data_IF_161463246247
#
_entry.id   IF_161463246247
#
_cell.length_a   1.000
_cell.length_b   1.000
_cell.length_c   1.000
_cell.angle_alpha   90.00
_cell.angle_beta   90.00
_cell.angle_gamma   90.00
#
_symmetry.space_group_name_H-M   'P 1'
#
loop_
_entity.id
_entity.type
_entity.pdbx_description
1 polymer ?
#
# COMPACT_ATOMS: atom_id res chain seq x y z
N UNK A 1 12.42 -14.96 -12.37
CA UNK A 1 11.52 -15.17 -13.10
C UNK A 1 11.54 -16.07 -14.41
N UNK A 2 12.72 -15.56 -14.71
CA UNK A 2 13.21 -15.69 -16.05
C UNK A 2 14.53 -16.79 -16.58
N UNK A 3 14.84 -17.80 -17.01
CA UNK A 3 15.83 -18.07 -17.41
C UNK A 3 16.71 -17.66 -18.47
N UNK A 4 18.29 -17.47 -18.16
CA UNK A 4 19.14 -16.47 -19.13
C UNK A 4 18.50 -16.15 -20.75
N UNK A 5 18.05 -17.10 -21.30
CA UNK A 5 18.33 -17.77 -22.89
C UNK A 5 16.14 -17.25 -22.88
N UNK A 6 15.43 -16.87 -22.24
CA UNK A 6 14.37 -16.40 -22.48
C UNK A 6 14.38 -15.15 -22.42
N UNK A 7 15.04 -14.41 -22.02
CA UNK A 7 15.21 -13.01 -21.42
C UNK A 7 15.06 -12.52 -22.78
N UNK A 8 16.24 -12.87 -23.99
CA UNK A 8 15.73 -11.96 -25.14
C UNK A 8 14.68 -12.31 -25.96
N UNK A 9 14.13 -13.06 -26.13
CA UNK A 9 12.87 -13.61 -26.30
C UNK A 9 11.65 -12.87 -25.85
N UNK A 10 11.45 -12.69 -24.00
CA UNK A 10 10.47 -12.06 -23.96
C UNK A 10 10.60 -10.35 -24.04
N UNK A 11 11.90 -9.92 -24.59
CA UNK A 11 12.12 -8.41 -24.72
C UNK A 11 11.89 -8.49 -26.08
N UNK A 12 11.94 -9.53 -27.31
CA UNK A 12 11.32 -9.08 -28.64
C UNK A 12 9.72 -9.31 -28.23
N UNK A 13 9.08 -9.98 -27.89
CA UNK A 13 7.84 -10.41 -28.22
C UNK A 13 7.47 -8.82 -27.53
N UNK A 14 7.65 -8.43 -26.20
CA UNK A 14 7.63 -6.85 -25.90
C UNK A 14 7.59 -5.73 -26.75
N UNK A 15 8.52 -5.70 -27.23
CA UNK A 15 8.66 -4.78 -27.76
C UNK A 15 7.53 -4.44 -29.06
N UNK A 16 7.22 -5.68 -29.66
CA UNK A 16 6.59 -6.19 -30.86
C UNK A 16 5.16 -5.44 -30.49
N UNK A 17 5.01 -6.44 -29.06
CA UNK A 17 3.73 -6.08 -28.23
C UNK A 17 3.21 -4.46 -28.40
N UNK A 18 4.37 -3.70 -27.93
CA UNK A 18 4.35 -2.29 -27.85
C UNK A 18 4.16 -1.55 -28.73
N UNK A 19 4.97 -1.71 -29.93
CA UNK A 19 4.50 -1.43 -31.17
C UNK A 19 3.18 -1.38 -31.82
N UNK A 20 2.79 -2.30 -31.54
CA UNK A 20 1.09 -2.61 -31.77
C UNK A 20 0.31 -1.66 -31.00
N UNK A 21 0.47 -1.87 -29.76
CA UNK A 21 -0.18 -1.23 -28.75
C UNK A 21 -0.45 0.43 -29.08
N UNK A 22 0.75 0.61 -29.00
CA UNK A 22 1.27 2.13 -29.48
C UNK A 22 0.94 2.87 -31.04
N UNK A 23 -0.04 1.97 -32.00
CA UNK A 23 -0.90 1.89 -33.40
C UNK A 23 0.46 1.52 -34.54
N UNK A 24 1.45 1.14 -33.93
CA UNK A 24 2.59 1.02 -35.11
C UNK A 24 2.23 -0.81 -35.76
N UNK A 25 2.68 -1.03 -36.98
CA UNK A 25 3.01 -2.16 -37.31
C UNK A 25 4.56 -2.63 -36.47
N UNK A 26 4.72 -3.80 -36.76
CA UNK A 26 4.00 -5.23 -37.16
C UNK A 26 3.06 -6.03 -35.51
N UNK A 27 1.69 -6.43 -35.90
CA UNK A 27 0.75 -6.99 -35.34
C UNK A 27 1.33 -8.14 -34.46
N UNK A 28 0.87 -8.24 -32.98
CA UNK A 28 1.86 -9.54 -31.72
C UNK A 28 1.04 -10.50 -32.50
N UNK A 29 1.94 -11.39 -32.75
CA UNK A 29 0.87 -12.67 -32.75
C UNK A 29 1.52 -13.79 -31.87
N UNK A 30 1.84 -13.22 -30.63
CA UNK A 30 2.64 -14.10 -29.66
C UNK A 30 0.79 -14.58 -28.69
N UNK A 31 1.49 -15.68 -27.93
CA UNK A 31 -0.02 -15.76 -27.17
C UNK A 31 -0.92 -14.57 -25.93
N UNK A 32 -1.93 -15.52 -26.17
CA UNK A 32 -3.21 -14.15 -25.23
C UNK A 32 -2.42 -13.57 -23.77
N UNK A 33 -2.49 -12.52 -23.43
CA UNK A 33 -2.02 -12.23 -22.10
C UNK A 33 -2.43 -12.52 -21.16
N UNK A 34 -3.49 -13.49 -21.18
CA UNK A 34 -4.28 -13.74 -19.97
C UNK A 34 -3.05 -15.15 -19.53
N UNK A 35 -3.36 -15.64 -20.54
CA UNK A 35 -2.52 -16.93 -20.55
C UNK A 35 -1.28 -16.91 -20.43
N UNK A 36 -0.39 -16.06 -20.66
CA UNK A 36 1.13 -16.03 -20.60
C UNK A 36 1.38 -15.55 -19.01
N UNK A 37 0.45 -14.69 -18.43
CA UNK A 37 0.69 -13.92 -17.09
C UNK A 37 0.16 -15.02 -15.96
N UNK A 38 -1.26 -15.48 -15.94
CA UNK A 38 -2.13 -16.47 -15.17
C UNK A 38 -0.91 -17.04 -14.80
N UNK A 39 0.13 -18.05 -14.91
CA UNK A 39 0.70 -18.52 -14.26
C UNK A 39 2.04 -17.99 -13.41
N UNK A 40 2.17 -17.00 -13.42
CA UNK A 40 3.24 -15.95 -12.84
C UNK A 40 2.44 -15.27 -11.49
N UNK A 41 1.59 -15.28 -10.84
CA UNK A 41 1.07 -14.32 -9.89
C UNK A 41 0.63 -13.23 -10.08
N UNK A 42 0.81 -12.10 -11.44
CA UNK A 42 0.47 -11.23 -11.30
C UNK A 42 -0.58 -10.37 -10.41
N UNK A 43 -0.04 -9.27 -10.09
CA UNK A 43 -1.20 -8.58 -9.00
C UNK A 43 -1.18 -7.11 -9.36
N UNK A 44 -1.66 -6.14 -8.98
CA UNK A 44 -2.00 -4.79 -9.64
C UNK A 44 -1.08 -4.42 -8.96
N UNK A 45 0.08 -4.35 -7.66
CA UNK A 45 1.28 -4.49 -6.99
C UNK A 45 2.51 -4.58 -7.83
N UNK A 46 2.56 -5.97 -9.05
CA UNK A 46 3.18 -5.97 -9.83
C UNK A 46 3.30 -5.24 -11.09
N UNK A 47 2.06 -5.33 -11.95
CA UNK A 47 1.90 -4.31 -12.57
C UNK A 47 1.90 -2.74 -12.20
N UNK A 48 1.51 -2.20 -11.23
CA UNK A 48 1.78 -1.03 -10.95
C UNK A 48 3.39 -0.77 -11.05
N UNK A 49 4.36 -1.68 -10.68
CA UNK A 49 5.71 -1.51 -10.67
C UNK A 49 6.24 -1.40 -11.97
N UNK A 50 5.92 -2.57 -12.70
CA UNK A 50 5.92 -2.00 -14.06
C UNK A 50 5.17 -0.80 -14.89
N UNK A 51 4.64 -0.22 -14.78
CA UNK A 51 3.98 1.11 -15.15
C UNK A 51 5.08 1.72 -14.62
N UNK A 52 4.91 1.74 -13.22
CA UNK A 52 6.13 3.03 -12.18
C UNK A 52 7.96 2.97 -12.99
N UNK A 53 7.74 1.67 -13.55
CA UNK A 53 9.65 1.18 -13.92
C UNK A 53 9.48 2.06 -15.16
N UNK A 54 8.16 1.81 -16.05
CA UNK A 54 8.41 2.40 -17.34
C UNK A 54 7.98 3.77 -17.59
N UNK A 55 7.04 4.46 -16.60
CA UNK A 55 7.39 6.44 -16.25
C UNK A 55 9.09 6.42 -16.09
N UNK A 56 9.56 6.20 -15.15
CA UNK A 56 11.30 6.49 -15.03
C UNK A 56 12.06 6.14 -15.66
N UNK A 57 11.60 5.36 -16.52
CA UNK A 57 12.59 4.78 -17.90
C UNK A 57 12.28 6.08 -19.00
N UNK A 58 11.16 6.56 -19.05
CA UNK A 58 10.60 7.07 -20.38
C UNK A 58 11.53 8.70 -19.90
N UNK A 59 10.63 8.76 -18.54
CA UNK A 59 11.73 10.20 -18.04
C UNK A 59 13.09 10.31 -17.86
N UNK A 60 13.85 9.06 -17.84
CA UNK A 60 15.39 8.69 -17.17
C UNK A 60 15.88 8.98 -19.26
N UNK A 61 15.22 9.11 -20.46
CA UNK A 61 15.05 9.43 -21.86
C UNK A 61 14.85 10.68 -22.07
N UNK A 62 14.44 11.52 -21.20
CA UNK A 62 14.15 13.43 -21.37
C UNK A 62 13.01 13.31 -21.96
N UNK A 63 11.81 12.01 -22.10
CA UNK A 63 10.66 12.29 -22.63
C UNK A 63 9.46 13.28 -21.42
N UNK A 64 8.89 14.58 -22.31
CA UNK A 64 8.07 15.18 -21.35
C UNK A 64 6.59 14.42 -20.91
N UNK A 65 6.56 14.60 -19.66
CA UNK A 65 5.09 14.24 -18.86
C UNK A 65 3.85 13.76 -19.50
N UNK A 66 3.66 14.75 -20.52
CA UNK A 66 2.04 14.26 -21.05
C UNK A 66 2.32 13.25 -22.03
N UNK A 67 4.31 12.81 -22.32
CA UNK A 67 3.77 11.75 -23.42
C UNK A 67 4.16 10.07 -22.39
N UNK A 68 4.69 10.46 -21.32
CA UNK A 68 4.84 9.42 -20.67
C UNK A 68 3.05 8.86 -19.69
N UNK A 69 2.82 10.45 -19.97
CA UNK A 69 0.98 9.67 -19.00
C UNK A 69 0.68 9.16 -20.18
N UNK A 70 0.47 8.97 -21.25
CA UNK A 70 -0.55 8.88 -22.76
C UNK A 70 0.27 7.61 -22.97
N UNK A 71 1.81 6.99 -22.77
CA UNK A 71 2.29 5.76 -22.43
C UNK A 71 1.29 5.07 -21.43
N UNK A 72 1.68 5.50 -20.41
CA UNK A 72 1.09 4.77 -18.96
C UNK A 72 -0.37 4.25 -19.13
N UNK A 73 -1.87 5.36 -19.48
CA UNK A 73 -2.75 5.04 -19.93
C UNK A 73 -3.02 4.33 -20.80
N UNK A 74 -2.26 3.76 -22.00
CA UNK A 74 -2.34 2.59 -23.05
C UNK A 74 -1.92 1.98 -22.24
N UNK A 75 -1.02 1.78 -21.46
CA UNK A 75 -0.61 0.31 -20.76
C UNK A 75 -1.58 -0.39 -19.66
N UNK A 76 -1.87 0.59 -19.24
CA UNK A 76 -2.78 0.67 -17.73
C UNK A 76 -4.09 -0.14 -18.56
N UNK A 77 -4.48 0.21 -20.49
CA UNK A 77 -5.78 -0.35 -20.86
C UNK A 77 -5.53 -1.86 -20.68
N UNK A 78 -4.59 -2.32 -20.97
CA UNK A 78 -4.20 -3.89 -21.00
C UNK A 78 -4.04 -4.84 -19.41
N UNK A 79 -4.28 -3.88 -18.40
CA UNK A 79 -4.40 -4.59 -17.22
C UNK A 79 -5.15 -5.86 -17.10
N UNK A 80 -5.90 -5.64 -17.72
CA UNK A 80 -7.44 -6.68 -17.18
C UNK A 80 -6.99 -7.55 -17.79
N UNK A 81 -6.35 -7.52 -18.94
CA UNK A 81 -5.73 -8.80 -19.83
C UNK A 81 -4.63 -9.73 -19.08
N UNK A 82 -3.83 -8.88 -18.80
CA UNK A 82 -2.41 -9.20 -17.76
C UNK A 82 -3.14 -9.77 -16.90
N UNK A 83 -4.01 -9.50 -15.72
CA UNK A 83 -4.42 -9.34 -14.45
C UNK A 83 -5.43 -10.91 -14.17
N UNK A 84 -5.96 -11.08 -15.46
CA UNK A 84 -7.48 -12.16 -15.86
C UNK A 84 -8.57 -11.93 -15.29
N UNK A 85 -8.54 -10.17 -15.15
CA UNK A 85 -10.24 -9.89 -14.93
C UNK A 85 -10.72 -10.21 -15.99
N UNK A 86 -11.58 -11.13 -15.61
CA UNK A 86 -13.19 -11.53 -15.89
C UNK A 86 -14.13 -10.46 -15.08
N UNK A 87 -14.71 -10.04 -15.95
CA UNK A 87 -16.08 -9.04 -15.23
C UNK A 87 -16.84 -9.71 -14.15
N UNK A 88 -16.45 -10.73 -13.41
CA UNK A 88 -16.96 -11.27 -12.67
C UNK A 88 -16.11 -12.66 -12.19
N UNK A 89 -15.78 -12.58 -10.73
CA UNK A 89 -14.84 -13.87 -10.62
C UNK A 89 -15.67 -15.04 -10.34
N UNK A 90 -16.46 -15.92 -10.85
CA UNK A 90 -16.75 -16.54 -10.88
C UNK A 90 -16.14 -18.41 -10.23
N UNK A 91 -15.94 -18.63 -9.15
CA UNK A 91 -15.42 -20.22 -8.97
C UNK A 91 -15.89 -20.61 -9.09
N UNK A 92 -16.13 -21.78 -10.04
CA UNK A 92 -17.12 -22.63 -9.88
C UNK A 92 -16.97 -24.20 -9.03
N UNK A 93 -17.98 -24.64 -8.14
CA UNK A 93 -18.16 -25.68 -7.77
C UNK A 93 -17.44 -26.58 -7.99
N UNK A 94 -16.55 -27.52 -6.96
CA UNK A 94 -16.12 -28.25 -7.61
C UNK A 94 -16.53 -30.02 -6.88
N UNK A 95 -16.77 -30.82 -7.42
CA UNK A 95 -17.82 -31.92 -6.90
C UNK A 95 -19.00 -31.63 -6.48
N UNK A 96 -19.51 -30.53 -6.95
CA UNK A 96 -20.71 -29.79 -6.06
C UNK A 96 -20.51 -29.37 -5.63
N UNK A 97 -19.46 -28.75 -4.55
CA UNK A 97 -19.27 -28.26 -3.76
C UNK A 97 -18.73 -26.77 -3.51
N UNK A 98 -19.65 -25.75 -3.05
CA UNK A 98 -19.08 -24.33 -3.42
C UNK A 98 -17.71 -24.47 -2.12
N UNK A 99 -17.24 -23.42 -1.96
CA UNK A 99 -15.84 -22.60 -1.89
C UNK A 99 -16.01 -22.60 0.32
N UNK A 100 -17.51 -22.69 0.55
CA UNK A 100 -17.71 -22.35 1.72
C UNK A 100 -17.92 -23.99 2.49
N UNK A 101 -18.18 -24.84 1.95
CA UNK A 101 -18.57 -26.68 1.83
C UNK A 101 -16.76 -26.60 1.67
N UNK A 102 -16.08 -26.41 0.97
CA UNK A 102 -14.87 -27.33 0.93
C UNK A 102 -13.77 -27.02 1.81
N UNK A 103 -14.17 -25.64 2.31
CA UNK A 103 -13.09 -25.47 3.64
C UNK A 103 -13.63 -25.57 4.59
N UNK A 104 -14.65 -26.71 5.16
CA UNK A 104 -15.30 -27.06 5.72
C UNK A 104 -16.32 -26.46 6.55
N UNK A 105 -17.15 -25.53 5.68
CA UNK A 105 -18.21 -24.68 6.18
C UNK A 105 -17.79 -23.53 7.35
N UNK A 106 -19.08 -23.38 7.86
CA UNK A 106 -18.60 -21.80 8.34
C UNK A 106 -18.10 -21.75 9.97
N UNK A 107 -17.88 -23.02 10.24
CA UNK A 107 -16.96 -22.84 11.44
C UNK A 107 -15.81 -22.81 11.31
N UNK A 108 -15.11 -23.69 10.22
CA UNK A 108 -14.17 -23.33 9.38
C UNK A 108 -13.52 -22.07 9.40
N UNK A 109 -14.88 -21.50 8.61
CA UNK A 109 -14.55 -20.07 8.44
C UNK A 109 -14.44 -19.40 9.15
N UNK A 110 -15.31 -19.31 10.14
CA UNK A 110 -15.51 -18.68 11.33
C UNK A 110 -13.84 -18.49 12.21
N UNK A 111 -13.06 -19.66 12.32
CA UNK A 111 -11.44 -19.96 12.70
C UNK A 111 -10.71 -19.26 11.98
N UNK A 112 -10.69 -19.29 10.36
CA UNK A 112 -10.16 -18.40 9.66
C UNK A 112 -10.34 -17.19 9.68
N UNK A 113 -11.04 -16.76 9.57
CA UNK A 113 -11.61 -15.21 10.03
C UNK A 113 -10.60 -14.77 11.39
N UNK A 114 -11.14 -15.63 12.31
CA UNK A 114 -10.48 -15.02 13.82
C UNK A 114 -8.92 -15.34 13.96
N UNK A 115 -8.39 -16.28 13.46
CA UNK A 115 -6.76 -16.68 13.13
C UNK A 115 -6.12 -15.29 12.26
N UNK A 116 -7.19 -14.89 11.03
CA UNK A 116 -6.33 -13.79 10.32
C UNK A 116 -6.22 -12.53 11.13
N UNK A 117 -7.43 -12.36 12.05
CA UNK A 117 -7.13 -11.03 12.94
C UNK A 117 -6.29 -11.15 13.58
N UNK A 118 -5.39 -12.58 14.27
CA UNK A 118 -4.39 -12.35 15.14
C UNK A 118 -3.33 -12.44 14.45
N UNK A 119 -3.00 -12.79 13.31
CA UNK A 119 -1.80 -12.40 12.54
C UNK A 119 -2.06 -10.61 11.70
N UNK A 120 -2.99 -10.06 11.75
CA UNK A 120 -2.85 -8.62 11.79
C UNK A 120 -2.22 -8.31 12.87
N UNK A 121 -2.66 -8.49 13.84
CA UNK A 121 -1.91 -7.36 15.19
C UNK A 121 -0.65 -8.21 15.25
N UNK A 122 -0.39 -9.06 14.62
CA UNK A 122 1.77 -9.74 14.78
C UNK A 122 2.18 -9.08 13.33
N UNK A 123 1.48 -9.07 12.64
CA UNK A 123 2.57 -8.46 11.13
C UNK A 123 2.85 -7.04 11.22
N UNK A 124 4.29 -7.17 10.82
CA UNK A 124 4.54 -5.32 10.80
C UNK A 124 3.95 -4.68 9.84
N UNK A 125 3.79 -5.05 9.18
CA UNK A 125 3.38 -4.28 7.68
C UNK A 125 1.66 -3.37 8.07
N UNK A 126 1.29 -4.31 9.20
CA UNK A 126 -0.57 -4.23 8.85
C UNK A 126 -1.54 -3.99 10.58
N UNK A 127 -0.27 -4.35 11.66
CA UNK A 127 -0.92 -4.34 12.48
C UNK A 127 -1.32 -2.72 13.06
N UNK A 128 -0.53 -1.56 12.70
CA UNK A 128 -0.65 -0.25 12.97
C UNK A 128 -2.32 -0.05 12.22
N UNK A 129 -2.61 -0.41 11.17
CA UNK A 129 -4.40 -0.80 10.96
C UNK A 129 -5.47 -1.45 11.72
N UNK A 130 -4.89 -2.54 12.39
CA UNK A 130 -5.51 -3.28 13.43
C UNK A 130 -5.50 -3.13 14.98
N UNK A 131 -4.59 -2.19 15.65
CA UNK A 131 -4.42 -2.18 16.45
C UNK A 131 -5.89 -1.07 17.14
N UNK A 132 -6.55 -1.52 17.80
CA UNK A 132 -8.06 -0.92 18.21
C UNK A 132 -8.14 -1.82 19.44
N UNK A 133 -9.60 -1.33 20.22
CA UNK A 133 -10.58 -1.84 21.07
C UNK A 133 -10.89 -3.11 20.51
N UNK A 134 -11.03 -4.27 21.73
CA UNK A 134 -11.46 -5.23 21.76
C UNK A 134 -12.84 -5.30 21.30
N UNK A 135 -13.75 -4.38 21.25
CA UNK A 135 -14.97 -4.36 20.18
C UNK A 135 -15.13 -3.89 19.45
N UNK A 136 -14.05 -2.91 18.86
CA UNK A 136 -13.46 -2.49 17.39
C UNK A 136 -13.32 -4.07 16.53
N UNK A 137 -12.27 -4.42 17.37
CA UNK A 137 -11.67 -5.89 16.66
C UNK A 137 -12.59 -6.74 16.32
N UNK A 138 -13.30 -7.30 17.16
CA UNK A 138 -14.67 -7.78 16.98
C UNK A 138 -15.19 -7.34 15.94
N UNK A 139 -15.92 -6.54 15.82
CA UNK A 139 -16.94 -6.07 14.95
C UNK A 139 -16.35 -6.21 13.21
N UNK A 140 -15.06 -5.62 13.47
CA UNK A 140 -13.81 -6.26 12.05
C UNK A 140 -14.35 -7.68 11.44
N UNK A 141 -13.68 -8.64 12.38
CA UNK A 141 -13.95 -9.92 12.10
C UNK A 141 -15.08 -10.53 12.10
N UNK A 142 -15.97 -9.82 12.64
CA UNK A 142 -17.60 -10.22 12.04
C UNK A 142 -17.69 -10.06 10.44
N UNK A 143 -17.06 -8.92 10.46
CA UNK A 143 -17.47 -8.28 8.94
C UNK A 143 -16.40 -8.69 7.60
N UNK A 144 -15.44 -8.89 8.10
CA UNK A 144 -14.41 -10.29 7.71
C UNK A 144 -15.25 -11.82 7.17
N UNK A 145 -15.54 -12.05 8.52
CA UNK A 145 -16.30 -13.42 8.16
C UNK A 145 -17.71 -13.33 6.95
N UNK A 146 -18.26 -12.29 7.21
CA UNK A 146 -19.58 -12.05 6.62
C UNK A 146 -18.86 -11.99 5.00
N UNK A 147 -18.22 -11.19 4.52
CA UNK A 147 -17.59 -11.02 3.83
C UNK A 147 -17.25 -11.80 2.86
N UNK A 148 -16.13 -13.00 3.66
CA UNK A 148 -15.93 -14.39 3.16
C UNK A 148 -16.98 -15.25 2.82
N UNK A 149 -17.85 -15.64 3.78
CA UNK A 149 -19.37 -15.88 3.93
C UNK A 149 -19.75 -15.78 1.97
N UNK A 150 -20.26 -14.66 2.30
CA UNK A 150 -20.62 -14.41 0.74
C UNK A 150 -20.26 -14.58 0.00
N UNK A 151 -18.53 -14.36 -0.37
CA UNK A 151 -17.99 -14.29 -1.16
C UNK A 151 -17.57 -15.70 -1.88
N UNK A 152 -17.57 -17.07 -0.59
CA UNK A 152 -17.58 -18.06 -0.75
C UNK A 152 -18.70 -19.12 -1.11
N UNK A 153 -19.95 -18.51 -1.38
CA UNK A 153 -21.15 -19.04 -1.46
C UNK A 153 -22.06 -19.28 -0.05
N UNK A 154 -21.45 -18.55 0.89
CA UNK A 154 -22.71 -18.47 1.58
C UNK A 154 -23.84 -18.02 2.29
N UNK A 155 -24.93 -17.91 3.15
CA UNK A 155 -26.15 -17.43 3.27
C UNK A 155 -25.78 -15.79 3.96
N UNK A 156 -25.38 -15.95 3.85
CA UNK A 156 -24.34 -14.22 4.57
C UNK A 156 -23.67 -13.49 3.61
N UNK A 157 -24.12 -12.55 3.74
CA UNK A 157 -23.54 -11.75 2.74
C UNK A 157 -23.13 -10.38 3.11
N UNK A 158 -22.43 -9.54 2.49
CA UNK A 158 -21.81 -8.32 2.98
C UNK A 158 -21.99 -7.47 1.16
N UNK A 159 -22.67 -6.00 1.87
CA UNK A 159 -22.39 -5.65 0.88
C UNK A 159 -20.63 -4.46 0.20
N UNK A 160 -20.67 -5.32 -0.86
CA UNK A 160 -19.42 -5.19 -1.57
C UNK A 160 -19.00 -3.45 -2.17
N UNK A 161 -20.05 -2.87 -1.88
CA UNK A 161 -20.18 -1.57 -2.24
C UNK A 161 -19.65 -0.46 -1.45
N UNK A 162 -19.53 -1.07 -0.16
CA UNK A 162 -19.34 -0.34 1.35
C UNK A 162 -17.75 -0.85 1.69
N UNK A 163 -17.44 -1.37 0.67
CA UNK A 163 -15.00 -1.73 0.41
C UNK A 163 -14.97 -0.63 0.33
N UNK A 164 -15.17 0.29 -0.62
CA UNK A 164 -14.63 1.69 -1.27
C UNK A 164 -14.83 2.57 -0.27
N UNK A 165 -15.73 3.38 -0.17
CA UNK A 165 -15.89 4.36 0.88
C UNK A 165 -15.50 3.92 2.14
N UNK A 166 -15.40 3.14 2.79
CA UNK A 166 -14.69 2.55 3.81
C UNK A 166 -13.27 3.02 4.01
N UNK A 167 -12.49 2.30 2.92
CA UNK A 167 -10.62 2.11 2.65
C UNK A 167 -10.57 3.22 1.86
N UNK A 168 -11.44 4.20 1.07
CA UNK A 168 -10.53 5.39 0.68
C UNK A 168 -9.41 5.97 1.34
N UNK A 169 -10.46 6.47 2.42
CA UNK A 169 -9.03 7.31 3.38
C UNK A 169 -8.20 6.67 3.92
N UNK A 170 -7.83 5.16 4.12
CA UNK A 170 -6.87 4.54 4.71
C UNK A 170 -5.79 4.49 4.99
N UNK A 171 -5.04 4.83 3.33
CA UNK A 171 -3.92 4.78 2.80
C UNK A 171 -3.60 3.34 3.01
N UNK A 172 -4.33 2.72 2.99
CA UNK A 172 -3.50 1.10 2.20
C UNK A 172 -3.39 1.04 0.96
N UNK A 173 -1.65 0.60 0.66
CA UNK A 173 -1.36 0.35 -0.28
C UNK A 173 -1.59 -0.90 -0.51
N UNK A 174 -0.86 -1.39 -1.86
CA UNK A 174 -0.99 -2.88 -2.30
C UNK A 174 0.08 -3.66 -1.19
N UNK A 175 1.26 -3.04 -0.90
CA UNK A 175 2.26 -3.66 0.26
C UNK A 175 1.23 -4.04 1.64
N UNK A 176 0.52 -3.23 2.08
CA UNK A 176 -0.74 -3.77 3.15
C UNK A 176 -1.59 -4.51 2.60
N UNK A 177 -2.16 -4.79 1.64
CA UNK A 177 -2.86 -5.36 1.16
C UNK A 177 -2.74 -6.76 0.82
N UNK A 178 -1.32 -6.91 0.43
CA UNK A 178 -0.73 -8.10 0.14
C UNK A 178 -0.09 -9.30 1.73
N UNK A 179 -0.19 -8.16 2.78
CA UNK A 179 0.17 -8.57 3.70
C UNK A 179 -1.25 -8.97 4.76
N UNK A 180 -2.38 -8.83 3.95
CA UNK A 180 -4.10 -9.21 4.57
C UNK A 180 -4.05 -10.88 3.75
N UNK A 181 -3.58 -10.55 2.60
CA UNK A 181 -3.45 -12.28 1.85
C UNK A 181 -2.95 -13.03 2.43
N UNK A 182 -1.59 -12.69 2.86
CA UNK A 182 -0.63 -14.05 3.34
C UNK A 182 -1.18 -13.90 5.06
N UNK A 183 -1.65 -13.07 5.54
CA UNK A 183 -2.70 -13.67 6.70
C UNK A 183 -3.72 -14.44 6.73
N UNK A 184 -4.28 -14.07 5.50
CA UNK A 184 -5.37 -14.98 5.12
C UNK A 184 -5.00 -16.82 4.87
N UNK A 185 -3.76 -17.10 3.68
CA UNK A 185 -3.09 -18.20 3.78
C UNK A 185 -2.63 -18.92 5.26
N UNK A 186 -1.65 -18.08 5.67
CA UNK A 186 -1.71 -18.49 7.46
C UNK A 186 -2.75 -19.17 8.48
N UNK A 187 -3.66 -18.38 8.18
CA UNK A 187 -4.92 -18.61 8.86
C UNK A 187 -5.71 -20.03 8.32
N UNK A 188 -5.59 -19.62 7.05
CA UNK A 188 -6.21 -21.19 6.39
C UNK A 188 -5.34 -22.66 6.14
N UNK A 189 -3.93 -22.35 6.09
CA UNK A 189 -2.77 -23.37 6.65
C UNK A 189 -3.00 -24.33 7.80
N UNK A 190 -3.33 -23.44 8.78
CA UNK A 190 -3.84 -23.88 10.57
C UNK A 190 -5.00 -25.18 10.46
N UNK A 191 -5.66 -24.98 9.24
CA UNK A 191 -7.20 -26.12 9.34
C UNK A 191 -6.01 -27.49 9.23
N UNK A 192 -6.72 -28.55 9.82
CA UNK A 192 -6.41 -29.90 9.71
C UNK A 192 -6.78 -30.39 7.98
N UNK A 193 -8.15 -30.59 7.98
CA UNK A 193 -9.06 -30.87 6.62
C UNK A 193 -9.66 -30.12 5.10
N UNK A 194 -8.30 -29.99 4.01
CA UNK A 194 -8.50 -29.13 3.18
C UNK A 194 -8.69 -28.79 2.08
N UNK A 195 -9.36 -28.89 0.84
CA UNK A 195 -9.21 -29.10 -0.36
C UNK A 195 -7.56 -28.00 -0.49
N UNK A 196 -6.78 -28.35 -1.66
CA UNK A 196 -6.16 -28.00 -2.16
C UNK A 196 -6.28 -26.68 -2.87
N UNK A 197 -7.26 -26.98 -3.60
CA UNK A 197 -7.36 -25.64 -4.17
C UNK A 197 -8.32 -24.52 -3.55
N UNK A 198 -8.48 -24.92 -2.40
CA UNK A 198 -9.58 -23.75 -1.30
C UNK A 198 -8.70 -22.74 -1.52
N UNK A 199 -7.03 -22.81 -1.04
CA UNK A 199 -6.46 -21.55 -0.97
C UNK A 199 -6.36 -20.41 -2.34
N UNK A 200 -5.96 -21.20 -3.36
CA UNK A 200 -5.53 -20.99 -4.39
C UNK A 200 -7.07 -19.86 -5.14
N UNK A 201 -8.47 -20.72 -5.15
CA UNK A 201 -9.78 -20.06 -5.51
C UNK A 201 -10.16 -18.83 -4.36
N UNK A 202 -9.87 -19.03 -3.53
CA UNK A 202 -10.04 -17.77 -2.08
C UNK A 202 -9.38 -16.70 -2.48
N UNK A 203 -7.64 -16.74 -2.41
CA UNK A 203 -6.96 -15.76 -2.97
C UNK A 203 -7.25 -15.33 -4.25
N UNK A 204 -8.19 -15.84 -5.58
CA UNK A 204 -8.63 -15.14 -6.94
C UNK A 204 -9.80 -13.78 -5.77
N UNK A 205 -10.58 -14.30 -5.41
CA UNK A 205 -11.61 -14.13 -4.92
C UNK A 205 -11.46 -12.68 -4.07
N UNK A 206 -10.29 -12.89 -3.19
CA UNK A 206 -9.76 -11.90 -2.12
C UNK A 206 -9.03 -10.76 -2.85
N UNK A 207 -8.10 -11.17 -3.98
CA UNK A 207 -7.98 -9.88 -5.11
C UNK A 207 -8.94 -9.23 -6.20
N UNK A 208 -9.93 -9.87 -6.15
CA UNK A 208 -10.69 -9.63 -6.66
C UNK A 208 -11.03 -8.15 -6.26
N UNK A 209 -10.78 -7.80 -4.86
CA UNK A 209 -11.61 -6.48 -4.11
C UNK A 209 -10.27 -6.02 -3.87
N UNK A 210 -8.97 -6.12 -4.43
CA UNK A 210 -7.98 -5.24 -4.35
C UNK A 210 -8.30 -3.67 -5.18
N UNK A 211 -8.62 -3.36 -6.21
CA UNK A 211 -9.07 -2.24 -6.87
C UNK A 211 -10.03 -1.28 -5.33
N UNK A 212 -11.02 -1.81 -4.72
CA UNK A 212 -11.82 -0.97 -4.17
C UNK A 212 -11.29 -1.00 -3.23
N UNK A 213 -10.15 -1.47 -2.27
CA UNK A 213 -9.72 -1.54 -1.26
C UNK A 213 -8.83 -0.01 -1.59
N UNK A 214 -7.81 -0.13 -2.53
CA UNK A 214 -6.37 0.13 -2.71
C UNK A 214 -6.45 1.86 -3.43
N UNK A 215 -7.73 1.80 -4.16
CA UNK A 215 -7.59 2.92 -5.38
C UNK A 215 -7.47 4.13 -4.35
N UNK A 216 -8.83 4.30 -3.71
CA UNK A 216 -8.40 5.73 -2.93
C UNK A 216 -7.34 6.14 -2.67
N UNK A 217 -5.91 5.21 -2.19
CA UNK A 217 -4.84 5.61 -1.51
C UNK A 217 -3.91 5.76 -2.74
N UNK A 218 -4.20 5.17 -3.38
CA UNK A 218 -3.07 5.28 -5.14
C UNK A 218 -3.64 6.90 -5.50
N UNK A 219 -4.94 7.11 -6.19
CA UNK A 219 -5.28 7.88 -6.60
C UNK A 219 -5.11 9.53 -5.66
N UNK A 220 -4.96 9.69 -4.33
CA UNK A 220 -4.70 10.53 -3.54
C UNK A 220 -3.43 10.71 -3.48
N UNK A 221 -2.82 9.64 -3.02
CA UNK A 221 -1.36 9.89 -3.23
C UNK A 221 -0.45 10.65 -4.45
N UNK A 222 -1.19 9.95 -5.60
CA UNK A 222 -0.73 10.54 -6.68
C UNK A 222 -1.29 12.11 -6.93
N UNK A 223 -2.39 12.24 -6.83
CA UNK A 223 -2.76 13.40 -7.05
C UNK A 223 -2.05 14.84 -5.88
N UNK A 224 -1.81 14.23 -4.74
CA UNK A 224 -1.03 14.82 -3.92
C UNK A 224 0.51 15.21 -4.14
N UNK A 225 1.01 13.66 -4.80
CA UNK A 225 2.56 14.49 -5.54
C UNK A 225 2.32 15.23 -6.88
N UNK A 226 1.21 14.96 -7.42
CA UNK A 226 1.46 15.79 -8.77
C UNK A 226 1.28 17.54 -8.45
N UNK A 227 0.40 17.88 -7.48
CA UNK A 227 0.16 19.10 -6.56
C UNK A 227 1.85 19.54 -6.19
N UNK A 228 2.40 18.49 -5.42
CA UNK A 228 3.57 19.21 -4.99
C UNK A 228 4.60 19.74 -5.37
N UNK A 229 4.81 18.92 -7.40
CA UNK A 229 5.54 19.34 -8.51
C UNK A 229 4.92 19.71 -8.68
N UNK A 230 3.63 20.71 -9.06
CA UNK A 230 3.26 22.05 -10.14
C UNK A 230 3.15 23.21 -9.18
N UNK A 231 2.63 22.91 -8.03
CA UNK A 231 2.13 24.41 -7.30
C UNK A 231 3.80 24.85 -6.29
N UNK A 232 4.62 23.54 -6.43
CA UNK A 232 6.04 23.24 -5.35
C UNK A 232 5.36 23.32 -3.82
N UNK A 233 6.09 22.71 -3.16
CA UNK A 233 6.12 22.76 -2.11
C UNK A 233 5.94 23.96 -1.13
N UNK A 234 6.37 25.12 -1.58
CA UNK A 234 6.25 26.67 -0.87
C UNK A 234 4.85 26.70 -0.18
N UNK A 235 3.80 26.41 -1.61
CA UNK A 235 2.61 26.45 -1.62
C UNK A 235 1.76 25.88 -0.19
N UNK A 236 2.75 24.78 0.12
CA UNK A 236 2.44 23.67 0.93
C UNK A 236 2.38 24.26 2.53
N UNK A 237 3.73 24.97 2.27
CA UNK A 237 4.20 25.96 3.85
C UNK A 237 2.84 26.88 3.90
N UNK A 238 2.77 27.74 2.86
CA UNK A 238 2.02 28.87 3.15
C UNK A 238 0.60 28.14 3.55
N UNK A 239 0.18 27.24 3.33
CA UNK A 239 -1.23 26.44 3.33
C UNK A 239 -1.49 25.89 4.72
N UNK A 240 0.15 25.33 5.34
CA UNK A 240 0.27 25.27 6.30
C UNK A 240 -0.02 26.33 7.64
N UNK A 241 0.40 27.72 7.18
CA UNK A 241 -0.01 28.57 8.08
C UNK A 241 2.05 28.88 8.50
N UNK A 242 2.91 28.22 7.32
CA UNK A 242 4.44 29.03 7.43
C UNK A 242 4.68 28.40 8.62
N UNK A 243 5.73 29.35 9.17
CA UNK A 243 6.40 29.09 10.02
C UNK A 243 5.79 28.41 11.64
N UNK A 244 4.75 29.21 11.83
CA UNK A 244 3.68 29.30 13.09
C UNK A 244 3.06 27.88 12.89
N UNK A 245 2.67 27.72 11.67
CA UNK A 245 1.81 26.46 11.59
C UNK A 245 2.75 25.31 11.78
N UNK A 246 3.68 25.05 11.24
CA UNK A 246 5.02 24.28 11.58
C UNK A 246 5.20 24.02 13.34
N UNK A 247 5.58 25.45 13.45
CA UNK A 247 5.21 25.07 15.13
C UNK A 247 4.55 23.95 15.93
N UNK A 248 3.72 25.04 16.05
CA UNK A 248 2.17 24.10 16.01
C UNK A 248 2.04 23.01 16.02
N UNK A 249 2.26 22.75 14.86
CA UNK A 249 2.04 21.26 14.26
C UNK A 249 2.91 20.20 15.09
N UNK A 250 4.16 20.59 14.89
CA UNK A 250 5.44 19.78 15.43
C UNK A 250 5.02 19.48 17.43
N UNK A 251 4.50 20.91 17.69
CA UNK A 251 4.01 21.10 19.25
C UNK A 251 3.08 19.99 19.46
N UNK A 252 2.29 19.73 18.69
CA UNK A 252 0.95 18.70 18.66
C UNK A 252 1.48 17.54 18.55
N UNK A 253 2.04 17.56 18.02
CA UNK A 253 2.81 15.63 16.89
C UNK A 253 3.44 15.41 17.90
N UNK A 254 4.22 15.72 19.22
CA UNK A 254 4.94 15.67 20.30
C UNK A 254 3.99 15.30 21.32
N UNK A 255 3.12 15.97 21.39
CA UNK A 255 1.89 15.52 22.62
C UNK A 255 1.23 14.22 22.09
N UNK A 256 1.14 13.53 20.72
CA UNK A 256 0.37 12.61 20.44
C UNK A 256 1.23 11.45 20.48
N UNK A 257 3.16 12.05 20.08
CA UNK A 257 4.24 10.73 20.28
C UNK A 257 4.08 10.12 22.11
N UNK A 258 4.18 11.52 22.66
CA UNK A 258 4.50 10.43 24.32
C UNK A 258 3.53 10.11 24.84
N UNK A 259 2.13 10.02 24.16
CA UNK A 259 1.12 8.93 24.49
C UNK A 259 0.83 7.90 23.34
N UNK A 260 1.63 7.33 22.90
CA UNK A 260 1.44 6.78 21.34
C UNK A 260 2.72 5.63 22.32
N UNK A 261 2.27 4.43 22.70
CA UNK A 261 2.48 2.91 23.59
C UNK A 261 3.83 2.72 22.62
N UNK A 262 3.65 2.64 20.93
CA UNK A 262 4.04 1.58 19.88
C UNK A 262 5.43 2.62 19.88
N UNK A 263 5.83 3.57 20.01
CA UNK A 263 6.78 4.66 19.79
C UNK A 263 7.33 5.69 20.57
N UNK A 264 6.86 5.94 21.93
CA UNK A 264 7.38 6.61 23.14
C UNK A 264 8.77 6.08 23.82
N UNK A 265 8.56 4.93 23.27
CA UNK A 265 9.99 4.61 23.91
C UNK A 265 11.37 5.08 23.45
N UNK A 266 11.18 5.51 21.82
CA UNK A 266 12.57 6.23 21.27
C UNK A 266 12.49 7.42 21.51
N UNK A 267 11.69 7.86 22.27
CA UNK A 267 11.90 9.49 23.16
C UNK A 267 12.33 9.27 24.57
N UNK A 268 12.11 8.41 25.37
CA UNK A 268 12.74 8.25 26.74
C UNK A 268 14.06 9.11 27.12
N UNK A 269 14.00 9.61 28.04
CA UNK A 269 15.21 10.42 28.34
C UNK A 269 15.84 11.09 27.34
N UNK A 270 15.36 11.61 26.26
CA UNK A 270 15.67 12.58 25.06
C UNK A 270 15.25 13.63 25.24
N UNK A 271 16.24 15.01 24.47
CA UNK A 271 16.04 16.12 25.05
C UNK A 271 15.08 16.70 24.10
N UNK A 272 13.67 15.95 24.08
CA UNK A 272 12.32 16.45 23.08
C UNK A 272 12.27 17.80 23.14
N UNK A 273 13.04 19.18 23.59
CA UNK A 273 12.88 20.58 23.02
C UNK A 273 14.12 20.79 22.31
N UNK A 274 15.19 20.18 22.24
CA UNK A 274 16.02 19.97 21.19
C UNK A 274 15.55 19.15 20.03
N UNK A 275 14.97 18.44 20.26
CA UNK A 275 14.40 17.44 19.29
C UNK A 275 12.97 18.15 18.38
N UNK A 276 12.25 18.98 19.20
CA UNK A 276 11.13 19.48 18.28
C UNK A 276 11.47 20.72 17.71
N UNK A 277 13.04 21.90 18.16
CA UNK A 277 13.42 22.52 17.28
C UNK A 277 14.35 22.08 15.57
N UNK A 278 14.70 21.00 16.38
CA UNK A 278 15.49 20.26 14.94
C UNK A 278 14.35 19.81 14.05
N UNK A 279 13.36 18.92 14.32
CA UNK A 279 12.49 18.50 13.56
C UNK A 279 11.80 20.08 12.96
N UNK A 280 11.31 20.45 13.85
CA UNK A 280 9.99 22.03 12.77
C UNK A 280 11.46 22.53 12.29
N UNK A 281 13.40 23.07 12.32
CA UNK A 281 13.76 23.33 11.40
C UNK A 281 13.69 22.63 10.18
N UNK A 282 13.59 21.38 10.12
CA UNK A 282 13.74 20.41 8.88
C UNK A 282 12.30 20.77 7.98
N UNK A 283 11.53 20.21 8.88
CA UNK A 283 10.11 20.54 8.48
C UNK A 283 9.67 22.06 7.42
N UNK A 284 10.04 23.68 8.19
CA UNK A 284 9.90 24.14 7.58
C UNK A 284 11.10 24.37 6.14
N UNK A 285 12.21 23.51 5.99
CA UNK A 285 13.00 23.63 4.99
C UNK A 285 12.40 22.86 3.96
N UNK A 286 12.38 21.56 4.65
CA UNK A 286 11.00 20.73 3.39
C UNK A 286 9.98 21.12 2.58
N UNK A 287 9.34 21.95 3.35
CA UNK A 287 8.30 22.23 3.16
C UNK A 287 9.06 24.08 2.12
N UNK A 288 9.79 23.99 1.67
CA UNK A 288 10.21 25.75 1.22
C UNK A 288 10.12 26.90 1.97
N UNK A 289 9.90 26.60 2.87
CA UNK A 289 10.31 27.35 4.18
C UNK A 289 11.81 27.90 4.36
N UNK A 290 11.70 29.63 4.95
CA UNK A 290 13.43 30.35 5.15
C UNK A 290 14.00 29.38 5.71
N UNK A 291 13.94 28.03 6.58
CA UNK A 291 14.64 27.56 7.33
C UNK A 291 15.76 26.53 6.67
N UNK A 292 16.88 26.96 7.22
CA UNK A 292 17.70 25.67 6.85
C UNK A 292 18.50 24.74 7.90
N UNK A 293 17.81 23.53 7.80
CA UNK A 293 18.25 22.28 9.04
C UNK A 293 19.56 21.90 8.62
N UNK A 294 20.71 22.59 9.83
CA UNK A 294 22.06 22.75 9.48
C UNK A 294 22.14 21.06 10.59
N UNK A 295 21.77 20.39 11.22
CA UNK A 295 21.86 19.36 12.07
C UNK A 295 22.21 17.86 11.51
N UNK A 296 22.66 16.85 11.83
CA UNK A 296 23.21 15.96 11.15
C UNK A 296 22.26 15.03 10.36
N UNK A 297 22.94 14.61 9.29
CA UNK A 297 21.78 14.09 7.79
C UNK A 297 20.35 12.97 8.73
N UNK A 298 19.57 12.88 7.91
CA UNK A 298 18.97 11.68 8.61
C UNK A 298 19.02 10.34 8.81
N UNK A 299 19.84 9.54 8.17
CA UNK A 299 20.90 8.50 7.93
C UNK A 299 22.14 8.64 9.49
N UNK A 300 22.55 9.14 9.59
CA UNK A 300 22.86 9.77 10.82
C UNK A 300 22.54 9.58 12.51
N UNK A 301 21.38 10.46 12.11
CA UNK A 301 20.31 10.57 13.30
C UNK A 301 19.81 9.21 13.75
N UNK A 302 19.20 8.34 12.32
CA UNK A 302 18.21 6.85 13.01
C UNK A 302 19.55 5.92 12.52
N UNK A 303 20.80 6.16 12.63
CA UNK A 303 21.31 4.97 12.80
C UNK A 303 21.73 3.87 13.73
N UNK A 304 21.60 4.79 14.87
CA UNK A 304 21.67 4.20 16.42
C UNK A 304 19.98 3.48 16.33
N UNK A 305 18.99 4.12 16.05
CA UNK A 305 17.70 3.83 16.21
C UNK A 305 17.63 2.12 15.76
N UNK A 306 16.65 1.39 16.60
CA UNK A 306 16.61 0.56 15.73
C UNK A 306 14.95 0.45 15.66
N UNK A 307 14.58 0.99 14.53
CA UNK A 307 13.60 1.31 14.00
C UNK A 307 12.98 0.47 12.99
N UNK A 308 11.64 0.18 12.61
CA UNK A 308 11.12 -0.59 11.20
C UNK A 308 10.01 -0.22 10.55
N UNK A 309 9.26 -0.23 9.47
CA UNK A 309 8.88 0.01 8.92
C UNK A 309 7.39 0.13 9.87
N UNK A 310 6.55 -0.43 10.66
CA UNK A 310 5.61 -0.34 11.62
C UNK A 310 5.72 0.88 12.74
N UNK A 311 7.03 1.37 12.65
CA UNK A 311 7.41 2.59 13.93
C UNK A 311 7.14 3.28 12.93
N UNK A 312 7.85 3.45 11.73
CA UNK A 312 7.65 4.70 10.96
C UNK A 312 6.07 4.97 10.58
N UNK A 313 5.04 3.92 10.07
CA UNK A 313 4.32 4.24 9.56
C UNK A 313 3.23 4.51 10.97
N UNK A 314 3.57 4.16 12.32
CA UNK A 314 3.06 4.69 13.20
C UNK A 314 2.88 5.91 13.63
N UNK A 315 3.91 6.67 13.61
CA UNK A 315 5.03 7.74 13.57
C UNK A 315 3.93 8.87 12.65
N UNK A 316 3.88 8.57 11.24
CA UNK A 316 3.29 8.95 10.13
C UNK A 316 1.96 9.17 10.24
N UNK A 317 0.82 8.07 10.99
CA UNK A 317 -0.19 7.78 11.45
C UNK A 317 -0.59 9.16 12.42
N UNK A 318 0.44 9.21 13.46
CA UNK A 318 0.55 10.30 14.68
C UNK A 318 0.39 11.65 13.85
N UNK A 319 1.04 11.90 12.92
CA UNK A 319 1.05 13.20 11.88
C UNK A 319 -0.16 13.67 11.17
N UNK A 320 -0.69 12.27 10.79
CA UNK A 320 -1.83 12.80 10.25
C UNK A 320 -3.14 12.96 10.97
N UNK A 321 -3.19 11.80 12.12
CA UNK A 321 -4.04 12.65 12.99
C UNK A 321 -3.63 14.11 14.08
N UNK A 322 -2.51 14.08 14.05
CA UNK A 322 -2.33 15.69 14.35
C UNK A 322 -2.88 16.74 13.69
N UNK A 323 -2.24 16.92 12.32
CA UNK A 323 -3.09 17.40 11.36
C UNK A 323 -3.82 18.05 11.09
N UNK A 324 -4.68 16.57 11.09
CA UNK A 324 -6.35 16.56 11.42
C UNK A 324 -6.91 17.02 12.26
N UNK A 325 -6.23 17.34 13.29
CA UNK A 325 -7.09 17.72 14.86
C UNK A 325 -6.78 18.99 14.88
N UNK A 326 -5.89 19.71 14.22
CA UNK A 326 -5.46 21.06 13.71
C UNK A 326 -6.41 21.99 12.61
N UNK A 327 -6.61 20.94 12.01
CA UNK A 327 -8.06 21.57 10.93
C UNK A 327 -7.29 21.32 9.64
N UNK A 328 -6.04 20.97 9.10
CA UNK A 328 -6.16 20.83 7.96
C UNK A 328 -6.85 19.31 7.35
N UNK A 329 -7.25 19.71 5.67
CA UNK A 329 -7.84 18.85 5.37
C UNK A 329 -6.99 17.67 4.48
N UNK A 330 -7.88 17.12 4.23
CA UNK A 330 -7.03 15.18 3.70
C UNK A 330 -6.12 15.75 2.67
N UNK A 331 -6.35 16.44 1.65
CA UNK A 331 -5.48 17.16 0.13
C UNK A 331 -4.44 17.38 0.92
N UNK A 332 -4.31 18.75 2.04
CA UNK A 332 -2.97 19.23 2.73
C UNK A 332 -2.24 17.96 3.11
N UNK A 333 -2.99 17.04 4.05
CA UNK A 333 -2.18 16.14 4.43
C UNK A 333 -1.61 15.18 4.03
N UNK A 334 -2.47 14.90 2.32
CA UNK A 334 -1.38 13.78 1.79
C UNK A 334 -0.59 14.51 1.13
N UNK A 335 -0.19 15.26 0.78
CA UNK A 335 0.46 16.65 0.38
C UNK A 335 1.61 16.65 1.35
N UNK A 336 1.27 16.56 2.73
CA UNK A 336 2.17 16.52 3.13
C UNK A 336 3.04 14.91 3.78
N UNK A 337 2.35 13.93 3.73
CA UNK A 337 2.58 12.31 3.75
C UNK A 337 3.29 12.24 2.63
N UNK A 338 3.01 12.42 1.29
CA UNK A 338 3.98 11.76 -0.43
C UNK A 338 5.10 12.79 0.56
N UNK A 339 5.66 13.85 0.97
CA UNK A 339 6.93 14.60 1.36
C UNK A 339 7.95 13.64 2.15
N UNK A 340 7.23 13.11 2.99
CA UNK A 340 7.56 12.16 4.10
C UNK A 340 7.98 11.14 3.74
N UNK A 341 7.35 10.68 3.56
CA UNK A 341 7.35 9.23 2.20
C UNK A 341 8.54 8.75 1.70
N UNK A 342 8.83 10.17 0.91
CA UNK A 342 10.09 10.62 0.09
C UNK A 342 11.86 10.10 1.48
N UNK A 343 11.00 10.28 2.68
CA UNK A 343 12.40 10.27 3.13
C UNK A 343 12.53 9.02 4.10
N UNK A 344 11.71 8.03 4.10
CA UNK A 344 11.67 6.63 3.82
C UNK A 344 12.93 5.77 3.92
N UNK A 345 13.69 6.02 3.03
CA UNK A 345 14.66 5.16 2.87
C UNK A 345 15.96 5.78 3.37
N UNK A 346 15.62 6.95 3.38
CA UNK A 346 17.20 7.52 4.48
C UNK A 346 16.92 6.96 5.91
N UNK A 347 15.54 7.35 6.27
CA UNK A 347 15.09 7.03 7.88
C UNK A 347 15.55 5.38 8.26
N UNK A 348 15.35 4.89 7.30
CA UNK A 348 14.95 3.06 7.41
C UNK A 348 16.25 2.77 7.16
N UNK A 349 17.30 3.42 6.19
CA UNK A 349 18.68 2.70 5.94
C UNK A 349 19.47 1.69 6.76
N UNK A 350 19.35 1.84 8.10
CA UNK A 350 19.96 0.54 8.93
C UNK A 350 18.61 -0.49 8.48
N UNK A 351 17.73 -1.02 9.00
CA UNK A 351 16.72 -1.59 8.73
C UNK A 351 16.62 -2.45 7.46
N UNK A 352 16.86 -1.84 6.20
CA UNK A 352 17.14 -2.30 4.67
C UNK A 352 18.25 -2.84 4.52
N UNK A 353 19.50 -2.29 5.00
CA UNK A 353 20.58 -2.83 5.12
C UNK A 353 20.71 -4.43 6.24
N UNK A 354 20.41 -5.01 7.17
CA UNK A 354 19.76 -5.57 7.61
C UNK A 354 18.98 -7.07 7.08
N UNK A 355 17.88 -6.18 6.63
CA UNK A 355 17.39 -7.41 5.68
C UNK A 355 17.87 -7.68 4.54
N UNK A 356 19.15 -7.07 4.22
CA UNK A 356 19.34 -7.98 2.85
C UNK A 356 21.06 -8.74 3.35
N UNK A 357 21.00 -8.89 4.66
CA UNK A 357 21.98 -10.05 4.92
C UNK A 357 21.84 -11.12 5.86
N UNK A 358 20.58 -11.13 5.94
CA UNK A 358 19.30 -12.16 6.04
C UNK A 358 18.86 -12.78 5.03
#
# INVERSE_FOLDING_TARGET
FFPADSIQFIKEATIVFFVELFGGPPEYEGRDLTDIHEPLGITDYHFDAFLSNMSRALLSQGHEDSLVDEVIITLDSVRNAVLDRQSEIVIEPRNGLNLLERIGGDSNLEAVAEGMFQYFTEDSRIKFHFDKNKAKERSITTKLYQFLSGAFGGLVQYDQDNLKPIHYDMNISDYHFDAVLECFVKSAEELEEMDEDVIPDSLRILNSVRSEIITGSRVRMDAAERRNNEDGVDELFRRIGKVQGVEKFVDQLYECVERDKRIHMFFEGAKLQAIKKAQTDYFIGLFGGPSEYKGRSLEEVHEIVAMTDYHLDCFFLNIQKCLRSIGFNNETIDQFVVLLEKLRPQILHHHYKRMRME
#
